data_IF_047445490202
#
_entry.id   IF_047445490202
#
_cell.length_a   1.000
_cell.length_b   1.000
_cell.length_c   1.000
_cell.angle_alpha   90.00
_cell.angle_beta   90.00
_cell.angle_gamma   90.00
#
_symmetry.space_group_name_H-M   'P 1'
#
loop_
_entity.id
_entity.type
_entity.pdbx_description
1 polymer ?
#
# COMPACT_ATOMS: atom_id res chain seq x y z
N UNK A 1 -12.75 -1.25 6.61
CA UNK A 1 -11.69 -1.87 6.99
C UNK A 1 -11.29 -2.43 5.40
N UNK A 2 -12.07 -4.03 5.91
CA UNK A 2 -11.94 -4.76 5.00
C UNK A 2 -11.17 -4.74 3.82
N UNK A 3 -11.79 -3.94 2.89
CA UNK A 3 -11.05 -3.53 1.50
C UNK A 3 -9.62 -3.17 1.46
N UNK A 4 -9.22 -2.47 2.99
CA UNK A 4 -7.74 -2.21 3.20
C UNK A 4 -6.45 -3.66 3.39
N UNK A 5 -7.59 -4.25 3.81
CA UNK A 5 -6.88 -5.34 4.58
C UNK A 5 -7.18 -6.39 3.02
N UNK A 6 -7.62 -6.37 2.38
CA UNK A 6 -8.25 -7.12 0.92
C UNK A 6 -6.96 -6.31 0.23
N UNK A 7 -6.59 -5.12 0.00
CA UNK A 7 -5.28 -4.67 -1.07
C UNK A 7 -3.96 -4.76 -0.62
N UNK A 8 -4.42 -4.71 0.67
CA UNK A 8 -2.77 -5.07 1.00
C UNK A 8 -2.25 -6.77 1.06
N UNK A 9 -3.36 -7.79 1.11
CA UNK A 9 -3.05 -9.47 1.41
C UNK A 9 -2.97 -9.78 -0.22
N UNK A 10 -3.27 -8.71 -1.30
CA UNK A 10 -3.71 -9.57 -2.84
C UNK A 10 -2.49 -8.56 -3.46
N UNK A 11 -1.83 -7.11 -2.87
CA UNK A 11 -1.25 -6.73 -4.30
C UNK A 11 -2.53 -5.84 -5.53
N UNK A 12 -3.62 -6.56 -5.29
CA UNK A 12 -4.01 -6.32 -6.87
C UNK A 12 -4.52 -4.90 -7.16
N UNK A 13 -4.22 -4.44 -8.71
CA UNK A 13 -4.75 -3.18 -9.19
C UNK A 13 -5.92 -2.64 -8.77
N UNK A 14 -5.83 -1.21 -8.29
CA UNK A 14 -6.97 -0.55 -7.80
C UNK A 14 -8.29 -0.66 -8.83
N UNK A 15 -8.07 -0.71 -9.92
CA UNK A 15 -9.09 -1.13 -10.79
C UNK A 15 -9.72 -2.55 -10.46
N UNK A 16 -9.44 -3.56 -10.08
CA UNK A 16 -9.45 -4.73 -10.31
C UNK A 16 -10.51 -5.15 -8.75
N UNK A 17 -10.68 -3.83 -8.32
CA UNK A 17 -11.43 -4.09 -6.94
C UNK A 17 -12.44 -4.90 -6.74
N UNK A 18 -12.95 -5.57 -6.26
CA UNK A 18 -13.80 -6.66 -5.89
C UNK A 18 -15.35 -5.57 -6.13
N UNK A 19 -16.52 -5.43 -7.04
CA UNK A 19 -17.66 -4.66 -6.84
C UNK A 19 -18.20 -4.67 -5.47
N UNK A 20 -18.11 -5.61 -4.31
CA UNK A 20 -19.07 -5.76 -3.24
C UNK A 20 -18.18 -4.91 -2.19
N UNK A 21 -16.81 -4.31 -2.17
CA UNK A 21 -16.05 -3.28 -1.45
C UNK A 21 -15.97 -2.14 -2.17
N UNK A 22 -17.18 -1.46 -3.11
CA UNK A 22 -17.40 -0.24 -3.77
C UNK A 22 -16.50 0.05 -4.77
N UNK A 23 -16.92 1.85 -4.78
CA UNK A 23 -15.67 2.28 -6.08
C UNK A 23 -14.49 2.24 -5.84
N UNK A 24 -13.74 1.87 -6.19
CA UNK A 24 -12.16 2.04 -6.11
C UNK A 24 -11.52 2.92 -5.63
N UNK A 25 -12.04 4.11 -6.65
CA UNK A 25 -11.95 5.87 -6.08
C UNK A 25 -12.00 6.17 -4.81
N UNK A 26 -13.28 5.95 -4.07
CA UNK A 26 -13.47 6.57 -2.89
C UNK A 26 -12.45 5.41 -1.50
N UNK A 27 -12.35 4.06 -2.05
CA UNK A 27 -11.50 3.46 -1.07
C UNK A 27 -9.76 3.46 -1.51
N UNK A 28 -9.23 3.77 -2.89
CA UNK A 28 -7.91 4.74 -2.92
C UNK A 28 -7.99 6.10 -2.29
N UNK A 29 -8.58 6.76 -2.14
CA UNK A 29 -8.66 7.94 -1.44
C UNK A 29 -8.43 7.85 -0.15
N UNK A 30 -9.23 7.08 0.61
CA UNK A 30 -9.37 6.47 2.02
C UNK A 30 -7.96 5.95 2.42
N UNK A 31 -7.15 4.98 2.23
CA UNK A 31 -5.95 4.15 1.53
C UNK A 31 -5.17 5.34 1.73
N UNK A 32 -4.91 6.27 0.25
CA UNK A 32 -4.33 7.56 0.53
C UNK A 32 -4.58 8.68 1.98
N UNK A 33 -5.30 8.77 2.18
CA UNK A 33 -5.56 9.42 3.21
C UNK A 33 -4.65 8.72 4.82
N UNK A 34 -4.85 7.59 4.92
CA UNK A 34 -4.16 6.60 5.89
C UNK A 34 -2.36 6.65 5.78
N UNK A 35 -2.43 6.67 4.65
CA UNK A 35 -0.78 6.75 4.69
C UNK A 35 -0.66 8.11 4.55
N UNK A 36 -1.10 9.02 4.49
CA UNK A 36 -0.52 10.69 4.94
C UNK A 36 -0.57 10.80 6.47
N UNK A 37 -1.87 10.02 7.13
CA UNK A 37 -2.20 10.28 8.72
C UNK A 37 -1.36 9.07 9.14
N UNK A 38 -0.44 8.32 8.30
CA UNK A 38 0.87 7.50 9.51
C UNK A 38 -0.09 6.67 10.21
N UNK A 39 -0.93 6.08 9.10
CA UNK A 39 -2.12 4.68 10.40
C UNK A 39 -1.10 3.09 10.24
N UNK A 40 -0.92 3.01 9.04
CA UNK A 40 0.06 1.76 8.95
C UNK A 40 1.46 2.06 9.78
N UNK A 41 2.29 2.97 9.95
CA UNK A 41 3.51 3.12 10.89
C UNK A 41 2.63 2.92 12.16
N UNK A 42 1.54 3.51 12.52
CA UNK A 42 0.58 3.44 14.23
C UNK A 42 0.56 1.69 14.44
N UNK A 43 0.26 0.84 13.10
CA UNK A 43 -0.86 -0.34 13.63
C UNK A 43 0.60 -0.93 13.61
N UNK A 44 1.73 -1.17 12.76
CA UNK A 44 3.06 -1.73 12.93
C UNK A 44 3.75 -1.11 14.10
N UNK A 45 3.72 -0.36 14.71
CA UNK A 45 4.32 -0.14 15.80
C UNK A 45 3.54 -0.76 17.12
N UNK A 46 2.17 -0.37 16.96
CA UNK A 46 1.59 -1.33 18.39
C UNK A 46 1.65 -3.27 18.27
N UNK A 47 1.91 -3.18 16.74
CA UNK A 47 2.05 -5.16 16.57
C UNK A 47 3.46 -5.48 17.43
N UNK A 48 4.34 -4.55 16.76
CA UNK A 48 5.49 -4.85 17.45
C UNK A 48 5.86 -4.47 18.82
N UNK A 49 4.78 -4.16 19.78
CA UNK A 49 5.59 -4.27 21.16
C UNK A 49 5.78 -5.24 21.72
N UNK A 50 5.37 -6.46 21.66
CA UNK A 50 5.99 -7.99 22.12
C UNK A 50 6.64 -8.79 21.42
N UNK A 51 7.28 -8.33 20.37
CA UNK A 51 7.57 -9.14 19.10
C UNK A 51 9.12 -9.91 19.68
N UNK A 52 9.37 -11.05 19.61
CA UNK A 52 10.82 -11.12 19.71
C UNK A 52 11.65 -11.44 18.03
N UNK A 53 12.17 -10.28 18.33
CA UNK A 53 12.59 -10.93 17.12
C UNK A 53 14.21 -11.41 16.83
N UNK A 54 14.48 -12.59 17.65
CA UNK A 54 15.88 -12.91 17.46
C UNK A 54 15.68 -14.12 16.27
N UNK A 55 14.35 -14.20 15.41
CA UNK A 55 14.71 -14.94 14.35
C UNK A 55 13.38 -13.97 13.06
N UNK A 56 13.83 -12.98 13.55
CA UNK A 56 12.76 -12.15 11.96
C UNK A 56 13.17 -12.07 10.90
N UNK A 57 12.73 -12.99 9.94
CA UNK A 57 13.16 -13.30 8.55
C UNK A 57 12.45 -11.63 7.65
N UNK A 58 12.89 -10.58 6.87
CA UNK A 58 12.04 -10.40 5.41
C UNK A 58 11.97 -10.79 4.55
N UNK A 59 10.94 -10.92 4.14
CA UNK A 59 11.32 -11.21 2.75
C UNK A 59 10.58 -10.55 1.99
N UNK A 60 10.93 -9.80 0.49
CA UNK A 60 10.52 -9.07 -0.07
C UNK A 60 10.39 -9.27 -1.59
N UNK A 61 9.53 -9.05 -2.25
CA UNK A 61 9.10 -9.21 -3.94
C UNK A 61 8.80 -7.91 -4.62
N UNK A 62 9.61 -7.24 -5.33
CA UNK A 62 9.54 -6.32 -6.12
C UNK A 62 8.84 -6.60 -7.61
N UNK A 63 7.96 -6.01 -7.60
CA UNK A 63 6.79 -6.57 -9.11
C UNK A 63 7.15 -4.89 -9.25
N UNK A 64 8.06 -4.97 -10.88
CA UNK A 64 7.99 -3.72 -11.97
C UNK A 64 6.60 -3.80 -12.54
N UNK A 65 6.21 -2.34 -12.44
CA UNK A 65 5.07 -2.17 -13.52
C UNK A 65 5.43 -2.23 -15.31
N UNK A 66 4.64 -3.09 -15.69
CA UNK A 66 5.07 -2.71 -17.47
C UNK A 66 4.70 -1.29 -17.67
N UNK A 67 5.82 -1.24 -18.82
CA UNK A 67 6.54 -0.09 -19.58
C UNK A 67 5.82 1.16 -19.54
N UNK A 68 4.37 0.43 -20.21
CA UNK A 68 3.23 1.43 -20.90
C UNK A 68 2.17 1.62 -19.18
N UNK A 69 2.82 1.48 -18.43
CA UNK A 69 2.08 1.88 -16.71
C UNK A 69 2.79 2.61 -16.53
N UNK A 70 4.21 2.99 -16.74
CA UNK A 70 5.06 3.73 -16.27
C UNK A 70 4.76 5.39 -16.20
N UNK A 71 4.16 6.10 -15.89
CA UNK A 71 4.01 7.67 -16.57
C UNK A 71 2.81 8.56 -15.42
N UNK A 72 3.27 8.82 -14.77
CA UNK A 72 2.15 10.37 -14.51
C UNK A 72 2.97 11.51 -14.63
N UNK A 73 2.78 12.43 -15.08
CA UNK A 73 2.97 13.79 -15.92
C UNK A 73 4.11 13.98 -14.32
N UNK A 74 4.84 14.49 -14.63
CA UNK A 74 6.03 15.34 -13.36
C UNK A 74 7.01 14.40 -13.24
N UNK A 75 8.17 13.60 -13.88
CA UNK A 75 9.39 13.09 -13.37
C UNK A 75 10.47 13.78 -12.47
N UNK A 76 11.09 13.09 -11.67
CA UNK A 76 11.72 13.36 -10.80
C UNK A 76 13.09 15.12 -11.16
N UNK A 77 12.25 16.87 -10.94
CA UNK A 77 13.36 17.30 -11.25
C UNK A 77 14.26 17.52 -10.32
N UNK A 78 15.31 16.80 -10.89
CA UNK A 78 16.78 16.75 -10.28
C UNK A 78 16.89 17.97 -10.22
N UNK A 79 16.89 18.72 -9.44
CA UNK A 79 18.04 19.96 -9.42
C UNK A 79 18.96 19.98 -8.26
N UNK A 80 20.13 19.38 -9.12
CA UNK A 80 21.76 19.35 -8.41
C UNK A 80 22.30 20.82 -9.89
#
# INVERSE_FOLDING_TARGET
MEVILWKLRTGSPWRDLPPHFGKWNTVFKRYRDWVKAGVFETIFASVNEDVDLEYAMIDGTIVKVHRHGQGAKGGLSNSL
#
